data_IF_890543619213
#
_entry.id   IF_890543619213
#
_cell.length_a   1.000
_cell.length_b   1.000
_cell.length_c   1.000
_cell.angle_alpha   90.00
_cell.angle_beta   90.00
_cell.angle_gamma   90.00
#
_symmetry.space_group_name_H-M   'P 1'
#
loop_
_entity.id
_entity.type
_entity.pdbx_description
1 polymer ?
#
# COMPACT_ATOMS: atom_id res chain seq x y z
N UNK A 1 -0.16 15.69 11.44
CA UNK A 1 -0.92 15.32 10.35
C UNK A 1 -2.53 15.70 10.68
N UNK A 2 -3.04 16.73 9.98
CA UNK A 2 -4.71 17.17 9.85
C UNK A 2 -5.85 15.84 9.81
N UNK A 3 -6.89 16.13 10.82
CA UNK A 3 -7.70 14.74 10.66
C UNK A 3 -8.53 14.55 9.40
N UNK A 4 -8.60 16.22 8.49
CA UNK A 4 -9.15 16.06 7.22
C UNK A 4 -8.31 15.51 6.59
N UNK A 5 -6.87 15.06 6.16
CA UNK A 5 -6.11 14.57 5.79
C UNK A 5 -6.21 13.21 5.46
N UNK A 6 -5.80 12.83 7.16
CA UNK A 6 -6.08 11.66 7.36
C UNK A 6 -7.80 10.64 6.79
N UNK A 7 -8.91 11.50 7.58
CA UNK A 7 -10.12 11.14 6.76
C UNK A 7 -9.68 10.94 4.70
N UNK A 8 -8.96 11.48 4.45
CA UNK A 8 -9.07 11.78 2.92
C UNK A 8 -8.45 10.60 2.54
N UNK A 9 -7.20 10.26 3.51
CA UNK A 9 -6.24 8.93 3.12
C UNK A 9 -7.31 7.59 3.67
N UNK A 10 -7.81 7.89 4.27
CA UNK A 10 -8.77 6.50 4.27
C UNK A 10 -9.55 6.44 3.45
N UNK A 11 -10.21 6.80 3.04
CA UNK A 11 -11.16 7.08 2.20
C UNK A 11 -10.53 6.48 0.71
N UNK A 12 -9.30 6.75 0.19
CA UNK A 12 -8.47 6.89 -0.90
C UNK A 12 -7.81 5.15 -0.84
N UNK A 13 -7.81 4.62 0.49
CA UNK A 13 -7.33 3.42 0.34
C UNK A 13 -7.41 2.76 -0.32
N UNK A 14 -9.13 2.73 -0.81
CA UNK A 14 -9.81 0.95 -1.75
C UNK A 14 -9.43 1.46 -3.12
N UNK A 15 -9.24 3.01 -3.45
CA UNK A 15 -8.81 3.39 -5.18
C UNK A 15 -7.56 3.40 -4.90
N UNK A 16 -6.60 3.34 -3.98
CA UNK A 16 -5.03 3.36 -4.02
C UNK A 16 -4.51 2.15 -4.57
N UNK A 17 -5.42 1.03 -3.51
CA UNK A 17 -5.40 -0.24 -3.97
C UNK A 17 -5.62 -0.78 -5.21
N UNK A 18 -7.25 -0.37 -5.80
CA UNK A 18 -7.42 -1.10 -7.09
C UNK A 18 -6.08 -0.12 -8.59
N UNK A 19 -5.83 0.77 -8.02
CA UNK A 19 -5.02 1.92 -9.22
C UNK A 19 -3.33 0.92 -9.13
N UNK A 20 -2.83 0.15 -7.60
CA UNK A 20 -2.06 -0.55 -7.83
C UNK A 20 -2.12 -2.01 -8.51
N UNK A 21 -3.13 -2.55 -8.29
CA UNK A 21 -3.58 -4.05 -8.97
C UNK A 21 -3.66 -3.63 -10.90
N UNK A 22 -4.06 -2.05 -10.98
CA UNK A 22 -4.13 -1.64 -12.62
C UNK A 22 -2.37 -1.77 -12.83
N UNK A 23 -1.62 -0.94 -12.44
CA UNK A 23 -0.37 -0.68 -12.63
C UNK A 23 0.81 -1.71 -12.50
N UNK A 24 0.27 -2.93 -11.82
CA UNK A 24 1.00 -4.13 -11.72
C UNK A 24 0.60 -5.06 -12.64
N UNK A 25 -0.28 -4.92 -13.09
CA UNK A 25 -1.22 -6.01 -14.55
C UNK A 25 -0.26 -5.17 -15.52
N UNK A 26 0.17 -3.83 -15.40
CA UNK A 26 0.85 -3.25 -16.65
C UNK A 26 2.43 -3.31 -16.94
N UNK A 27 2.61 -3.28 -15.31
CA UNK A 27 4.37 -3.21 -15.04
C UNK A 27 5.16 -4.94 -14.94
N UNK A 28 4.28 -5.63 -14.71
CA UNK A 28 4.48 -7.26 -14.24
C UNK A 28 3.47 -8.24 -14.78
N UNK A 29 4.45 -8.41 -16.33
CA UNK A 29 3.36 -9.45 -17.20
C UNK A 29 3.85 -10.61 -16.48
N UNK A 30 4.31 -11.47 -15.14
CA UNK A 30 3.71 -11.96 -14.34
C UNK A 30 2.40 -12.15 -13.76
N UNK A 31 2.02 -11.07 -13.31
CA UNK A 31 0.88 -10.75 -12.61
C UNK A 31 -0.54 -10.98 -13.51
N UNK A 32 -0.34 -10.93 -15.25
CA UNK A 32 -1.88 -11.44 -15.56
C UNK A 32 -1.46 -12.95 -15.78
N UNK A 33 -0.77 -13.48 -15.24
CA UNK A 33 -1.51 -14.73 -15.38
C UNK A 33 -1.84 -14.97 -13.80
N UNK A 34 -1.37 -14.47 -12.95
CA UNK A 34 -2.23 -14.37 -12.15
C UNK A 34 -3.83 -15.21 -12.11
N UNK A 35 -4.54 -16.04 -10.90
CA UNK A 35 -5.94 -16.12 -11.23
C UNK A 35 -6.55 -14.93 -10.82
N UNK A 36 -8.27 -14.91 -11.15
CA UNK A 36 -8.87 -14.03 -9.94
C UNK A 36 -8.71 -13.37 -8.52
N UNK A 37 -9.20 -15.06 -7.89
CA UNK A 37 -8.71 -15.07 -6.60
C UNK A 37 -7.27 -14.45 -6.25
N UNK A 38 -6.74 -15.01 -6.50
CA UNK A 38 -5.16 -14.40 -6.55
C UNK A 38 -4.49 -12.92 -6.68
N UNK A 39 -5.07 -12.75 -7.65
CA UNK A 39 -5.00 -10.90 -7.82
C UNK A 39 -6.12 -10.22 -6.89
N UNK A 40 -7.33 -11.00 -6.34
CA UNK A 40 -8.00 -10.56 -5.35
C UNK A 40 -7.83 -10.34 -4.16
N UNK A 41 -6.64 -11.64 -3.52
CA UNK A 41 -5.79 -11.31 -2.83
C UNK A 41 -5.03 -10.76 -2.85
N UNK A 42 -4.15 -9.97 -3.69
CA UNK A 42 -3.52 -8.92 -3.98
C UNK A 42 -3.94 -7.56 -3.37
N UNK A 43 -5.30 -7.04 -4.33
CA UNK A 43 -5.61 -5.97 -3.82
C UNK A 43 -6.26 -5.88 -2.44
N UNK A 44 -6.57 -7.07 -2.01
CA UNK A 44 -6.70 -6.98 -0.65
C UNK A 44 -5.77 -6.36 0.74
N UNK A 45 -4.42 -7.20 0.40
CA UNK A 45 -2.83 -6.82 1.07
C UNK A 45 -2.92 -5.66 0.56
N UNK A 46 -2.92 -5.09 -0.40
CA UNK A 46 -2.67 -3.62 -0.62
C UNK A 46 -3.60 -2.28 -0.20
N UNK A 47 -4.33 -2.93 -0.35
CA UNK A 47 -5.66 -2.38 0.71
C UNK A 47 -5.23 -2.03 1.95
N UNK A 48 -5.06 -3.15 2.61
CA UNK A 48 -4.91 -3.82 4.27
C UNK A 48 -3.46 -2.67 4.16
N UNK A 49 -2.42 -2.61 3.43
CA UNK A 49 -1.18 -1.79 3.58
C UNK A 49 -1.47 -0.52 3.61
N UNK A 50 -2.43 0.26 2.83
CA UNK A 50 -2.99 1.47 2.83
C UNK A 50 -3.40 2.01 3.92
N UNK A 51 -4.34 1.09 4.50
CA UNK A 51 -5.02 1.57 6.14
C UNK A 51 -3.58 1.60 7.01
N UNK A 52 -3.42 0.65 6.73
CA UNK A 52 -1.97 0.31 8.16
C UNK A 52 -0.85 2.11 7.69
N UNK A 53 -0.87 2.26 6.73
CA UNK A 53 0.38 3.87 6.11
C UNK A 53 -0.68 4.55 7.09
N UNK A 54 -1.93 4.56 6.78
CA UNK A 54 -2.42 5.79 7.68
C UNK A 54 -2.57 5.67 9.00
N UNK A 55 -2.98 4.57 9.57
CA UNK A 55 -2.94 4.14 10.95
C UNK A 55 -1.80 4.70 11.85
N UNK A 56 -0.33 4.11 10.96
CA UNK A 56 0.94 4.81 11.55
C UNK A 56 1.04 5.95 11.28
N UNK A 57 0.60 6.97 10.27
CA UNK A 57 0.48 8.45 10.28
C UNK A 57 0.08 8.90 11.21
N UNK A 58 -1.25 8.47 12.01
CA UNK A 58 -1.70 8.49 12.73
C UNK A 58 -0.78 8.27 14.74
N UNK A 59 -0.70 7.32 14.82
CA UNK A 59 0.85 6.85 15.77
C UNK A 59 1.87 6.36 15.52
N UNK A 60 3.11 6.97 14.99
CA UNK A 60 4.03 6.32 14.57
C UNK A 60 5.43 5.41 15.48
N UNK A 61 4.92 5.77 16.28
CA UNK A 61 5.96 5.34 17.77
C UNK A 61 5.48 3.87 18.41
N UNK A 62 3.99 3.72 18.38
CA UNK A 62 3.13 2.65 18.51
C UNK A 62 3.22 1.23 17.59
N UNK A 63 3.61 1.77 16.27
CA UNK A 63 3.56 0.85 15.08
C UNK A 63 4.41 -0.35 13.70
N UNK A 64 5.34 -1.03 15.10
CA UNK A 64 6.16 -1.71 14.82
C UNK A 64 5.05 -3.25 14.72
N UNK A 65 4.00 -3.27 15.19
CA UNK A 65 3.07 -4.42 14.77
C UNK A 65 2.20 -4.19 13.54
N UNK A 66 1.88 -3.59 12.79
CA UNK A 66 1.12 -3.30 12.01
C UNK A 66 1.46 -4.07 10.45
N UNK A 67 3.01 -3.87 9.86
CA UNK A 67 3.52 -4.61 8.83
C UNK A 67 3.56 -6.09 9.12
N UNK A 68 4.00 -6.39 9.89
CA UNK A 68 3.96 -7.61 10.11
C UNK A 68 2.80 -8.28 10.33
N UNK A 69 2.12 -7.89 10.36
CA UNK A 69 0.17 -8.69 10.62
C UNK A 69 -0.10 -8.29 9.43
N UNK A 70 -0.06 -7.22 8.31
CA UNK A 70 -0.75 -7.68 7.21
C UNK A 70 -0.50 -8.76 6.41
N UNK A 71 1.08 -8.92 6.48
CA UNK A 71 2.04 -10.18 6.06
C UNK A 71 1.32 -11.86 6.46
N UNK A 72 1.50 -11.40 7.45
CA UNK A 72 0.18 -12.30 8.39
C UNK A 72 -0.67 -12.89 7.68
N UNK A 73 -1.61 -11.81 7.48
CA UNK A 73 -3.14 -12.52 7.30
C UNK A 73 -2.89 -12.33 5.41
N UNK A 74 -2.05 -12.32 4.86
CA UNK A 74 -2.08 -12.23 3.63
C UNK A 74 -2.71 -13.11 3.29
N UNK A 75 -3.32 -13.85 2.34
CA UNK A 75 -4.11 -15.31 2.10
C UNK A 75 -3.01 -16.12 1.82
N UNK A 76 -3.26 -17.32 2.50
CA UNK A 76 -2.14 -18.40 2.07
C UNK A 76 -2.24 -18.68 0.75
N UNK A 77 -3.24 -18.84 -0.25
CA UNK A 77 -3.05 -18.58 -1.94
C UNK A 77 -2.30 -17.88 -2.44
N UNK A 78 -2.05 -16.68 -1.95
CA UNK A 78 -0.91 -15.92 -2.15
C UNK A 78 0.50 -16.36 -2.09
N UNK A 79 1.01 -16.87 -0.80
CA UNK A 79 1.58 -17.43 -0.24
C UNK A 79 2.13 -18.61 -1.27
N UNK A 80 1.68 -19.26 -1.79
CA UNK A 80 1.99 -20.58 -2.25
C UNK A 80 2.54 -20.73 -4.19
N UNK A 81 2.31 -19.29 -4.49
CA UNK A 81 2.53 -19.10 -5.91
C UNK A 81 3.39 -17.72 -6.25
N UNK A 82 3.53 -16.98 -5.00
CA UNK A 82 4.41 -15.55 -5.26
C UNK A 82 5.51 -15.88 -4.56
N UNK A 83 6.53 -15.72 -5.57
CA UNK A 83 8.05 -15.94 -4.48
C UNK A 83 7.98 -15.13 -4.35
N UNK A 84 9.03 -14.75 -3.52
CA UNK A 84 9.85 -13.28 -2.34
C UNK A 84 10.01 -12.38 -3.53
N UNK A 85 10.73 -12.42 -4.65
CA UNK A 85 11.35 -11.50 -5.72
C UNK A 85 10.07 -10.79 -5.99
N UNK A 86 8.69 -11.71 -6.69
CA UNK A 86 7.35 -11.43 -6.73
C UNK A 86 6.84 -10.52 -6.16
N UNK A 87 6.71 -11.27 -4.61
CA UNK A 87 6.46 -9.98 -3.36
C UNK A 87 7.06 -8.50 -3.83
N UNK A 88 8.61 -8.62 -3.23
CA UNK A 88 9.10 -7.29 -3.96
C UNK A 88 9.03 -6.98 -4.95
N UNK A 89 8.68 -7.26 -6.18
CA UNK A 89 8.42 -6.72 -7.50
C UNK A 89 7.11 -6.04 -7.13
N UNK A 90 5.96 -6.28 -6.41
CA UNK A 90 4.08 -5.80 -6.03
C UNK A 90 5.00 -4.88 -5.32
N UNK A 91 5.22 -4.61 -3.93
CA UNK A 91 5.50 -3.77 -2.96
C UNK A 91 5.66 -2.61 -3.68
N UNK A 92 7.12 -2.65 -4.56
CA UNK A 92 8.24 -1.77 -5.72
C UNK A 92 7.05 -0.69 -5.99
N UNK A 93 5.57 -1.41 -6.97
CA UNK A 93 4.92 -0.86 -7.89
C UNK A 93 3.94 -0.21 -6.79
N UNK A 94 3.20 -1.06 -5.73
CA UNK A 94 2.52 -0.06 -4.89
C UNK A 94 3.38 1.31 -4.05
N UNK A 95 4.08 1.03 -3.45
CA UNK A 95 5.06 1.95 -3.48
C UNK A 95 5.47 3.43 -4.23
N UNK A 96 5.37 2.68 -5.36
CA UNK A 96 5.46 3.95 -6.32
C UNK A 96 3.88 4.71 -6.47
N UNK A 97 3.14 3.78 -6.68
CA UNK A 97 1.56 4.53 -6.84
C UNK A 97 1.62 5.33 -5.59
N UNK A 98 2.05 5.06 -4.65
CA UNK A 98 1.24 5.68 -3.37
C UNK A 98 1.95 6.82 -3.39
N UNK A 99 3.28 6.84 -3.64
CA UNK A 99 4.26 8.07 -3.74
C UNK A 99 3.71 9.14 -4.67
N UNK A 100 2.97 8.93 -5.71
CA UNK A 100 2.69 9.69 -6.60
C UNK A 100 1.09 9.98 -6.50
N UNK A 101 0.39 9.38 -5.49
CA UNK A 101 -1.23 9.55 -5.19
C UNK A 101 -1.75 10.55 -4.06
N UNK A 102 -0.61 9.77 -3.14
CA UNK A 102 -0.79 10.31 -1.45
C UNK A 102 -0.87 11.84 -1.66
N UNK A 103 0.30 12.47 -1.94
CA UNK A 103 0.77 14.06 -2.11
C UNK A 103 -0.56 14.84 -2.20
N UNK A 104 -1.26 14.45 -3.45
CA UNK A 104 -2.58 15.36 -3.65
C UNK A 104 -3.97 14.89 -2.81
N UNK A 105 -3.48 14.30 -2.23
CA UNK A 105 -4.72 14.37 -0.66
C UNK A 105 -4.23 15.10 0.34
N UNK A 106 -3.02 15.97 1.03
CA UNK A 106 -2.63 16.98 1.31
C UNK A 106 -3.46 18.24 1.54
N UNK A 107 -3.84 18.46 2.94
CA UNK A 107 -4.66 19.73 2.31
C UNK A 107 -3.77 20.95 2.12
N UNK A 108 -2.10 20.88 2.21
CA UNK A 108 -1.34 21.83 2.53
C UNK A 108 -0.15 21.41 1.66
N UNK A 109 0.84 22.45 1.69
CA UNK A 109 1.79 22.21 1.05
C UNK A 109 2.92 21.53 2.11
N UNK A 110 2.91 21.89 3.53
CA UNK A 110 3.63 20.95 4.32
C UNK A 110 3.56 19.64 4.41
N UNK A 111 2.05 19.42 5.04
CA UNK A 111 1.43 17.83 5.13
C UNK A 111 1.56 17.87 3.64
N UNK A 112 1.52 17.95 2.58
CA UNK A 112 2.42 17.44 1.04
C UNK A 112 3.47 16.97 1.33
N UNK A 113 4.83 17.80 1.65
CA UNK A 113 6.07 16.82 1.93
C UNK A 113 6.25 16.13 3.38
N UNK A 114 5.40 16.30 3.93
CA UNK A 114 5.10 15.33 5.13
C UNK A 114 4.84 13.70 4.93
N UNK A 115 3.46 14.24 4.09
CA UNK A 115 3.15 12.59 2.78
C UNK A 115 4.00 12.06 1.85
N UNK A 116 4.89 12.95 1.63
CA UNK A 116 6.27 12.00 0.35
C UNK A 116 7.33 11.57 1.66
N UNK A 117 8.08 12.21 2.54
CA UNK A 117 8.60 11.94 3.83
C UNK A 117 8.47 10.61 4.26
N UNK A 118 7.02 10.58 4.24
CA UNK A 118 5.98 9.46 5.15
C UNK A 118 6.05 8.51 4.55
N UNK A 119 6.10 7.88 2.96
CA UNK A 119 5.92 6.78 2.15
C UNK A 119 7.10 6.22 2.55
N UNK A 120 8.24 7.18 2.05
CA UNK A 120 9.66 6.71 1.73
C UNK A 120 9.71 6.26 3.13
N UNK A 121 9.39 6.44 4.57
CA UNK A 121 9.45 6.16 5.38
C UNK A 121 9.09 4.68 6.04
N UNK A 122 8.11 4.84 5.70
CA UNK A 122 6.89 3.35 5.94
C UNK A 122 7.81 2.40 4.86
N UNK A 123 8.09 2.59 3.84
CA UNK A 123 8.35 1.47 3.08
C UNK A 123 10.01 1.11 3.29
N UNK A 124 10.98 1.63 3.94
CA UNK A 124 12.12 1.22 4.68
C UNK A 124 11.93 0.29 6.29
N UNK A 125 10.77 0.31 6.93
CA UNK A 125 10.40 -0.47 8.05
C UNK A 125 9.87 -1.87 7.91
#
# INVERSE_FOLDING_TARGET
MSRSTLRRLERASGRLAAASTVVMAERLPWFRRLTADQRAAVLLVTQTGAANFVAWLSEPDETIRLTAEAFRSAPRELARRVTLRQTVELVRVAVDVFEHQLPALASDAEEQRALIEAVLRFGRE
#
